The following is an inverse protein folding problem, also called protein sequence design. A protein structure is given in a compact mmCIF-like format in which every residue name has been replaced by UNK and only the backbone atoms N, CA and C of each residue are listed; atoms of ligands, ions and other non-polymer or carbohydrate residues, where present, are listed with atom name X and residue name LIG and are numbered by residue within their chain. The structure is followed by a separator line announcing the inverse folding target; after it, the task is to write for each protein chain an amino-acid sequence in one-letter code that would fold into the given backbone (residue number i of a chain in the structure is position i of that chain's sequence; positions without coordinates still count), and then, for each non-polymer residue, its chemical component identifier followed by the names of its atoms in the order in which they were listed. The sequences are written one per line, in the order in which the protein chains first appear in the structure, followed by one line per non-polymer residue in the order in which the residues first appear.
data_IF_830712633827
#
_entry.id   IF_830712633827
#
_cell.length_a   1.000
_cell.length_b   1.000
_cell.length_c   1.000
_cell.angle_alpha   90.00
_cell.angle_beta   90.00
_cell.angle_gamma   90.00
#
_symmetry.space_group_name_H-M   'P 1'
#
loop_
_entity.id
_entity.type
_entity.pdbx_description
1 polymer ?
#
# COMPACT_ATOMS: atom_id res chain seq x y z
N UNK A 1 -21.20 -4.34 2.93
CA UNK A 1 -20.03 -4.55 1.56
C UNK A 1 -18.91 -4.33 1.31
N UNK A 2 -18.10 -5.18 0.73
CA UNK A 2 -16.83 -4.84 0.60
C UNK A 2 -16.19 -4.82 -0.99
N UNK A 3 -15.67 -3.34 -0.71
CA UNK A 3 -15.09 -2.65 -2.28
C UNK A 3 -13.78 -3.04 -2.12
N UNK A 4 -13.44 -3.57 -3.78
CA UNK A 4 -12.11 -3.52 -4.30
C UNK A 4 -11.92 -2.39 -5.39
N UNK A 5 -10.84 -1.95 -4.99
CA UNK A 5 -10.17 -0.88 -6.38
C UNK A 5 -9.24 -1.51 -7.62
N UNK A 6 -10.01 -1.64 -8.44
CA UNK A 6 -8.98 -2.84 -9.27
C UNK A 6 -9.26 -2.50 -10.74
N UNK A 7 -7.97 -1.91 -11.42
CA UNK A 7 -7.47 -1.26 -13.16
C UNK A 7 -7.14 -2.84 -13.51
N UNK A 8 -7.08 -2.93 -14.40
CA UNK A 8 -6.86 -3.93 -15.65
C UNK A 8 -5.40 -3.04 -16.16
N UNK A 9 -5.39 -1.75 -16.33
CA UNK A 9 -4.03 -1.26 -16.53
C UNK A 9 -2.77 -1.06 -15.48
N UNK A 10 -3.26 -1.84 -14.79
CA UNK A 10 -2.11 -1.79 -13.25
C UNK A 10 -1.05 -3.44 -13.85
N UNK A 11 -1.49 -4.46 -14.86
CA UNK A 11 -0.34 -5.32 -15.33
C UNK A 11 -0.07 -5.02 -16.76
N UNK A 12 -0.27 -3.77 -17.05
CA UNK A 12 -0.49 -3.56 -18.79
C UNK A 12 0.48 -2.87 -18.79
N UNK A 13 2.24 -3.45 -18.20
CA UNK A 13 2.82 -2.56 -19.16
C UNK A 13 4.07 -3.47 -19.00
N UNK A 14 5.07 -3.00 -20.22
CA UNK A 14 5.98 -3.89 -20.93
C UNK A 14 7.01 -3.24 -19.87
N UNK A 15 7.65 -4.47 -19.34
CA UNK A 15 9.30 -4.50 -19.01
C UNK A 15 9.62 -5.38 -19.26
N UNK A 16 11.55 -5.09 -19.34
CA UNK A 16 12.74 -5.55 -19.56
C UNK A 16 12.58 -7.39 -18.88
N UNK A 17 13.16 -7.98 -19.64
CA UNK A 17 12.94 -9.24 -19.62
C UNK A 17 14.20 -9.72 -18.14
N UNK A 18 13.39 -10.20 -17.22
CA UNK A 18 13.93 -10.35 -15.61
C UNK A 18 13.78 -8.80 -15.02
N UNK A 19 12.92 -7.97 -15.35
CA UNK A 19 12.90 -6.99 -13.92
C UNK A 19 12.03 -7.60 -13.43
N UNK A 20 12.47 -6.86 -12.15
CA UNK A 20 11.99 -7.81 -10.72
C UNK A 20 10.93 -6.89 -10.05
N UNK A 21 10.40 -6.26 -10.55
CA UNK A 21 8.82 -5.78 -10.34
C UNK A 21 7.68 -6.57 -11.02
N UNK A 22 7.32 -7.44 -10.05
CA UNK A 22 6.14 -8.74 -10.58
C UNK A 22 4.82 -7.82 -10.81
N UNK A 23 4.83 -6.77 -12.02
CA UNK A 23 3.36 -6.37 -12.75
C UNK A 23 1.99 -7.71 -12.85
N UNK A 24 2.40 -8.64 -13.29
CA UNK A 24 1.31 -9.62 -13.63
C UNK A 24 0.58 -10.33 -11.90
N UNK A 25 1.33 -10.04 -11.05
CA UNK A 25 0.81 -9.89 -9.44
C UNK A 25 -0.84 -9.31 -9.30
N UNK A 26 -1.03 -8.25 -9.80
CA UNK A 26 -2.34 -7.54 -9.71
C UNK A 26 -3.09 -7.93 -10.74
N UNK A 27 -3.27 -8.37 -11.81
CA UNK A 27 -4.16 -9.33 -12.71
C UNK A 27 -4.55 -10.96 -11.45
N UNK A 28 -3.29 -11.44 -11.51
CA UNK A 28 -3.45 -12.76 -11.03
C UNK A 28 -4.40 -12.82 -9.76
N UNK A 29 -4.41 -11.73 -8.80
CA UNK A 29 -4.58 -11.31 -7.74
C UNK A 29 -6.05 -11.33 -8.07
N UNK A 30 -6.36 -10.28 -8.97
CA UNK A 30 -8.04 -9.64 -9.16
C UNK A 30 -8.66 -11.13 -9.15
N UNK A 31 -8.07 -11.96 -10.94
CA UNK A 31 -8.94 -12.80 -11.35
C UNK A 31 -9.04 -14.39 -9.83
N UNK A 32 -7.99 -14.31 -9.52
CA UNK A 32 -8.12 -15.19 -7.89
C UNK A 32 -9.25 -14.81 -7.15
N UNK A 33 -9.59 -13.45 -6.71
CA UNK A 33 -10.49 -13.22 -5.99
C UNK A 33 -11.81 -13.03 -6.62
N UNK A 34 -12.14 -13.15 -7.43
CA UNK A 34 -13.02 -13.26 -8.28
C UNK A 34 -13.76 -14.76 -8.21
N UNK A 35 -12.41 -15.88 -8.68
CA UNK A 35 -12.84 -17.06 -8.42
C UNK A 35 -13.07 -17.38 -6.67
N UNK A 36 -12.24 -16.98 -5.58
CA UNK A 36 -13.33 -17.10 -4.59
C UNK A 36 -14.51 -16.23 -3.72
N UNK A 37 -14.64 -15.38 -4.59
CA UNK A 37 -15.84 -14.97 -4.61
C UNK A 37 -17.20 -15.71 -5.22
N UNK A 38 -16.68 -16.29 -6.17
CA UNK A 38 -17.61 -17.63 -6.91
C UNK A 38 -17.75 -18.66 -5.77
N UNK A 39 -16.89 -19.13 -5.19
CA UNK A 39 -16.47 -20.44 -4.59
C UNK A 39 -17.17 -20.52 -3.29
N UNK A 40 -17.18 -19.38 -2.62
CA UNK A 40 -17.12 -19.03 -1.24
C UNK A 40 -18.98 -18.17 -1.04
N UNK A 41 -19.53 -18.27 -2.56
CA UNK A 41 -20.76 -17.80 -2.13
C UNK A 41 -20.95 -16.29 -1.53
N UNK A 42 -20.05 -15.31 -1.64
CA UNK A 42 -19.56 -13.99 -1.05
C UNK A 42 -19.31 -12.81 -2.22
N UNK A 43 -19.89 -13.03 -3.46
CA UNK A 43 -20.00 -12.34 -4.19
C UNK A 43 -21.08 -11.14 -4.14
N UNK A 44 -22.29 -11.33 -3.64
CA UNK A 44 -23.34 -10.17 -3.09
C UNK A 44 -22.79 -8.89 -2.45
N UNK A 45 -21.38 -9.75 -1.54
CA UNK A 45 -21.11 -8.86 -0.68
C UNK A 45 -19.95 -7.86 -1.12
N UNK A 46 -19.51 -7.89 -2.15
CA UNK A 46 -18.50 -7.59 -2.70
C UNK A 46 -18.84 -6.68 -4.13
N UNK A 47 -17.78 -5.73 -4.29
CA UNK A 47 -17.98 -4.45 -5.50
C UNK A 47 -17.14 -4.37 -6.03
N UNK A 48 -16.20 -4.41 -7.34
CA UNK A 48 -15.32 -3.85 -7.84
C UNK A 48 -15.88 -2.19 -8.64
N UNK A 49 -14.99 -1.10 -8.05
CA UNK A 49 -14.92 -0.05 -8.43
C UNK A 49 -13.75 0.19 -9.26
N UNK A 50 -13.57 1.23 -10.46
CA UNK A 50 -12.14 1.46 -11.39
C UNK A 50 -12.37 2.85 -10.98
N UNK A 51 -10.84 2.98 -10.94
CA UNK A 51 -10.42 4.62 -10.72
C UNK A 51 -10.20 5.53 -11.78
N UNK A 52 -10.39 6.30 -11.48
CA UNK A 52 -10.12 7.36 -12.98
C UNK A 52 -8.96 7.92 -12.89
N UNK A 53 -7.95 7.65 -13.48
CA UNK A 53 -6.69 8.71 -13.43
C UNK A 53 -6.55 9.93 -13.10
N UNK A 54 -5.73 10.08 -11.90
CA UNK A 54 -5.23 11.56 -11.18
C UNK A 54 -4.65 12.84 -12.53
N UNK A 55 -5.40 13.55 -12.30
CA UNK A 55 -4.44 14.80 -13.28
C UNK A 55 -3.40 15.50 -12.07
N UNK A 56 -2.80 15.85 -13.25
CA UNK A 56 -1.23 16.43 -12.82
C UNK A 56 -1.10 17.28 -11.90
N UNK A 57 -2.96 17.90 -11.92
CA UNK A 57 -2.61 19.21 -10.72
C UNK A 57 -2.70 18.29 -9.19
N UNK A 58 -3.44 17.21 -9.00
CA UNK A 58 -3.26 16.37 -7.98
C UNK A 58 -2.41 15.85 -7.42
N UNK A 59 -1.55 15.64 -8.40
CA UNK A 59 -0.29 15.03 -8.09
C UNK A 59 0.66 16.10 -7.24
N UNK A 60 0.67 17.63 -8.18
CA UNK A 60 1.27 18.39 -7.89
C UNK A 60 1.10 18.99 -5.92
N UNK A 61 -0.22 18.93 -6.00
CA UNK A 61 -0.48 18.95 -4.50
C UNK A 61 0.11 18.11 -3.44
N UNK A 62 1.18 16.91 -3.52
CA UNK A 62 1.97 16.72 -3.14
C UNK A 62 3.12 16.17 -3.38
N UNK A 63 3.44 16.22 -4.45
CA UNK A 63 5.18 16.07 -5.36
C UNK A 63 5.68 18.00 -5.84
N UNK A 64 6.65 17.96 -5.63
CA UNK A 64 7.34 19.02 -6.38
C UNK A 64 6.77 19.08 -7.64
N UNK A 65 6.39 20.21 -8.14
CA UNK A 65 6.12 21.24 -9.75
C UNK A 65 6.81 20.11 -10.73
N UNK A 66 8.48 20.83 -10.64
CA UNK A 66 9.27 20.24 -11.71
C UNK A 66 9.56 18.76 -11.76
N UNK A 67 9.38 18.04 -10.66
CA UNK A 67 9.45 17.09 -10.54
C UNK A 67 8.54 16.24 -10.97
N UNK A 68 7.34 16.05 -10.91
CA UNK A 68 5.84 16.14 -11.94
C UNK A 68 5.72 15.96 -13.09
N UNK A 69 6.48 17.06 -13.63
CA UNK A 69 6.47 17.98 -14.67
C UNK A 69 7.34 17.01 -15.90
N UNK A 70 8.77 16.78 -15.41
CA UNK A 70 9.85 16.05 -16.15
C UNK A 70 9.19 14.49 -16.20
N UNK A 71 8.76 13.64 -14.76
CA UNK A 71 7.86 12.17 -15.71
C UNK A 71 7.04 12.38 -16.19
N UNK A 72 6.26 12.83 -16.24
CA UNK A 72 4.72 13.40 -17.21
C UNK A 72 5.00 13.70 -18.60
N UNK A 73 6.50 14.66 -18.84
CA UNK A 73 6.88 14.85 -19.83
C UNK A 73 8.00 13.92 -20.79
N UNK A 74 8.63 12.98 -19.95
CA UNK A 74 9.47 11.79 -20.41
C UNK A 74 10.81 12.80 -20.34
N UNK A 75 11.05 13.59 -19.98
CA UNK A 75 12.37 14.83 -19.66
C UNK A 75 12.78 14.02 -18.20
N UNK A 76 12.84 13.22 -17.60
CA UNK A 76 13.12 12.41 -15.97
C UNK A 76 14.32 12.45 -16.70
N UNK A 77 15.62 12.94 -16.31
CA UNK A 77 16.95 12.47 -16.24
C UNK A 77 17.26 11.09 -16.19
N UNK A 78 18.17 10.11 -16.96
CA UNK A 78 17.80 8.75 -17.13
C UNK A 78 18.45 8.08 -15.77
N UNK A 79 19.61 8.94 -14.99
CA UNK A 79 20.33 8.77 -13.79
C UNK A 79 18.82 8.77 -12.53
N UNK A 80 17.85 9.81 -12.84
CA UNK A 80 16.73 9.84 -11.48
C UNK A 80 15.81 8.28 -12.13
N UNK A 81 15.16 8.09 -13.33
CA UNK A 81 14.67 6.85 -13.87
C UNK A 81 15.30 5.42 -13.48
N UNK A 82 16.63 5.42 -13.43
CA UNK A 82 17.04 4.18 -12.88
C UNK A 82 17.72 3.87 -11.06
N UNK A 83 17.24 5.19 -10.58
CA UNK A 83 17.13 5.32 -9.35
C UNK A 83 15.29 4.95 -9.11
N UNK A 84 14.76 5.10 -9.46
CA UNK A 84 13.16 4.49 -9.82
C UNK A 84 12.99 3.09 -9.81
N UNK A 85 13.54 3.13 -10.93
CA UNK A 85 13.85 1.71 -11.30
C UNK A 85 12.94 0.85 -12.33
N UNK A 86 12.33 1.86 -12.77
CA UNK A 86 11.39 1.50 -14.44
C UNK A 86 12.13 2.30 -15.70
N UNK A 87 12.28 1.95 -17.21
CA UNK A 87 12.07 2.64 -18.30
C UNK A 87 11.19 3.40 -18.61
N UNK A 88 11.37 4.38 -18.64
CA UNK A 88 10.12 5.67 -18.70
C UNK A 88 9.48 5.32 -20.30
N UNK A 89 8.17 5.38 -19.85
CA UNK A 89 6.67 5.05 -21.07
C UNK A 89 5.52 5.98 -20.57
N UNK A 90 4.98 6.30 -21.35
CA UNK A 90 3.39 7.21 -21.17
C UNK A 90 3.18 5.92 -21.02
N UNK A 91 2.76 4.73 -20.96
CA UNK A 91 1.99 3.34 -20.53
C UNK A 91 2.44 3.43 -19.16
N UNK A 92 4.11 4.06 -18.12
CA UNK A 92 3.80 3.83 -17.43
C UNK A 92 3.46 4.79 -16.56
N UNK A 93 3.32 6.48 -17.04
CA UNK A 93 2.75 7.16 -16.73
C UNK A 93 1.27 7.05 -16.20
N UNK A 94 0.71 6.74 -17.11
CA UNK A 94 -1.08 6.57 -17.26
C UNK A 94 -1.21 5.41 -16.09
N UNK A 95 -0.51 4.30 -15.99
CA UNK A 95 -0.24 2.99 -15.23
C UNK A 95 -0.31 3.94 -13.56
N UNK A 96 0.45 4.91 -13.46
CA UNK A 96 1.07 5.27 -12.30
C UNK A 96 0.02 6.23 -11.69
N UNK A 97 -0.47 7.38 -12.98
CA UNK A 97 -1.69 8.22 -12.34
C UNK A 97 -2.78 7.43 -11.83
N UNK A 98 -3.19 6.41 -12.37
CA UNK A 98 -4.43 5.48 -12.25
C UNK A 98 -4.52 5.04 -11.04
N UNK A 99 -3.08 3.83 -10.76
CA UNK A 99 -3.02 2.95 -9.37
C UNK A 99 -2.87 4.12 -8.27
N UNK A 100 -2.17 5.65 -8.15
CA UNK A 100 -2.24 6.22 -7.31
C UNK A 100 -3.77 7.21 -7.11
N UNK A 101 -4.45 7.09 -8.13
CA UNK A 101 -5.89 7.28 -8.27
C UNK A 101 -6.58 6.33 -7.04
N UNK A 102 -6.19 5.18 -7.72
CA UNK A 102 -6.79 3.69 -6.61
C UNK A 102 -6.86 3.71 -5.45
N UNK A 103 -5.87 4.02 -4.91
CA UNK A 103 -5.69 4.57 -3.54
C UNK A 103 -6.35 5.48 -3.06
N UNK A 104 -6.30 6.48 -3.53
CA UNK A 104 -7.63 7.60 -3.17
C UNK A 104 -8.43 7.19 -3.29
N UNK A 105 -9.03 6.53 -3.98
CA UNK A 105 -10.54 6.21 -4.12
C UNK A 105 -10.81 5.06 -3.16
N UNK A 106 -10.27 4.28 -2.77
CA UNK A 106 -9.81 3.31 -1.70
C UNK A 106 -10.16 4.06 -0.05
N UNK A 107 -9.73 4.91 0.01
CA UNK A 107 -9.75 5.78 0.82
C UNK A 107 -11.24 6.18 1.00
N UNK A 108 -11.60 6.78 0.08
CA UNK A 108 -13.56 7.28 0.07
C UNK A 108 -14.21 6.28 0.15
N UNK A 109 -13.66 5.13 -0.49
CA UNK A 109 -14.66 3.74 -0.45
C UNK A 109 -14.71 2.98 0.92
N UNK A 110 -13.51 3.37 1.79
CA UNK A 110 -12.98 2.96 3.16
C UNK A 110 -14.07 3.87 3.91
N UNK A 111 -14.36 5.37 3.92
CA UNK A 111 -15.01 6.12 4.61
C UNK A 111 -16.69 6.12 4.71
N UNK A 112 -17.11 5.42 3.25
CA UNK A 112 -18.10 4.90 2.84
C UNK A 112 -18.73 3.56 3.41
N UNK A 113 -18.04 3.25 3.40
CA UNK A 113 -18.15 1.43 3.42
C UNK A 113 -17.70 0.69 5.11
N UNK A 114 -16.31 1.25 5.82
CA UNK A 114 -16.02 1.29 6.56
C UNK A 114 -14.91 0.16 6.42
N UNK A 115 -14.57 -0.06 5.37
CA UNK A 115 -13.38 -0.84 4.83
C UNK A 115 -13.27 -0.86 3.10
N UNK A 116 -12.22 -0.64 2.59
CA UNK A 116 -12.24 -1.49 1.32
C UNK A 116 -10.41 -1.57 0.98
N UNK A 117 -10.53 -2.32 -0.36
CA UNK A 117 -8.97 -2.79 -0.44
C UNK A 117 -9.04 -2.39 -1.90
N UNK A 118 -7.82 -1.82 -1.98
CA UNK A 118 -6.95 -1.48 -3.39
C UNK A 118 -6.14 -2.80 -3.87
N UNK A 119 -6.48 -3.49 -5.09
CA UNK A 119 -5.63 -4.62 -5.34
C UNK A 119 -4.43 -3.74 -6.16
N UNK A 120 -3.91 -2.75 -5.73
CA UNK A 120 -2.65 -2.00 -6.27
C UNK A 120 -2.25 -1.22 -5.08
N UNK A 121 -1.34 -0.37 -5.24
CA UNK A 121 -0.75 0.93 -3.92
C UNK A 121 0.47 0.50 -3.55
N UNK A 122 0.96 1.42 -2.67
CA UNK A 122 1.90 1.34 -1.40
C UNK A 122 3.23 1.49 -2.00
N UNK A 123 3.02 3.01 -2.58
CA UNK A 123 4.00 3.59 -3.44
C UNK A 123 4.93 4.61 -2.22
N UNK A 124 5.18 3.68 -1.55
CA UNK A 124 5.90 4.48 0.23
C UNK A 124 7.25 4.93 -0.16
N UNK A 125 8.09 5.24 -0.82
CA UNK A 125 9.26 5.66 -1.23
C UNK A 125 9.64 6.87 -2.52
N UNK A 126 8.32 7.51 -2.84
CA UNK A 126 8.51 8.33 -4.06
C UNK A 126 8.19 9.39 -2.91
N UNK A 127 9.25 10.15 -2.84
CA UNK A 127 9.79 11.72 -2.30
C UNK A 127 9.15 12.82 -2.66
N UNK A 128 9.14 14.07 -2.33
CA UNK A 128 8.49 15.14 -2.39
C UNK A 128 9.31 14.96 -4.14
N UNK A 129 10.60 15.59 -4.23
CA UNK A 129 11.18 15.48 -5.27
C UNK A 129 11.92 14.44 -6.14
N UNK A 130 11.93 13.11 -5.72
CA UNK A 130 12.52 11.92 -7.01
C UNK A 130 11.64 10.89 -6.52
N UNK A 131 11.21 10.14 -7.24
CA UNK A 131 11.25 8.55 -7.21
C UNK A 131 12.13 7.64 -6.69
N UNK A 132 11.94 6.44 -6.19
CA UNK A 132 13.15 5.28 -5.96
C UNK A 132 11.86 3.79 -5.35
N UNK A 133 12.86 3.31 -5.70
CA UNK A 133 11.82 1.72 -4.89
C UNK A 133 10.73 1.27 -5.94
N UNK A 134 11.18 1.70 -7.13
CA UNK A 134 9.35 1.01 -7.94
C UNK A 134 8.17 2.49 -8.00
N UNK A 135 8.74 3.26 -7.17
CA UNK A 135 7.53 4.11 -6.81
C UNK A 135 7.96 5.55 -7.69
N UNK A 136 7.24 6.04 -8.08
CA UNK A 136 6.87 7.81 -8.80
C UNK A 136 6.16 8.90 -8.00
N UNK A 137 4.91 8.07 -7.52
CA UNK A 137 3.93 9.29 -6.95
C UNK A 137 3.62 8.29 -5.81
N UNK A 138 3.96 9.20 -4.72
CA UNK A 138 3.41 8.54 -3.42
C UNK A 138 1.37 8.44 -3.05
N UNK A 139 1.19 7.55 -3.53
CA UNK A 139 -0.39 6.77 -3.63
C UNK A 139 -1.09 7.47 -1.83
N UNK A 140 -0.44 7.09 -0.71
CA UNK A 140 -0.98 6.45 0.58
C UNK A 140 -0.95 8.41 1.02
N UNK A 141 0.08 9.10 0.87
CA UNK A 141 -0.15 10.26 0.86
C UNK A 141 -0.74 11.55 0.39
N UNK A 142 -0.99 10.84 -1.12
CA UNK A 142 -2.18 11.67 -2.03
C UNK A 142 -3.56 10.87 -1.32
N UNK A 143 -3.78 9.78 -0.71
CA UNK A 143 -5.15 9.33 -0.46
C UNK A 143 -5.40 10.12 0.84
N UNK A 144 -4.32 10.48 2.00
CA UNK A 144 -4.02 10.66 2.87
C UNK A 144 -4.92 12.09 2.79
N UNK A 145 -3.89 13.36 2.13
CA UNK A 145 -4.44 14.85 2.35
C UNK A 145 -5.89 14.99 1.22
N UNK A 146 -5.93 13.81 0.27
CA UNK A 146 -7.29 14.27 -0.53
C UNK A 146 -8.83 13.67 0.80
N UNK A 147 -8.52 12.43 2.19
CA UNK A 147 -9.32 12.05 3.03
C UNK A 147 -9.54 13.28 3.86
N UNK A 148 -8.77 14.41 3.87
CA UNK A 148 -8.40 15.29 4.98
C UNK A 148 -9.44 16.36 4.44
N UNK A 149 -9.66 16.51 3.34
CA UNK A 149 -10.52 17.04 2.75
C UNK A 149 -12.54 16.75 2.47
N UNK A 150 -12.64 15.89 2.92
CA UNK A 150 -13.77 15.36 3.44
C UNK A 150 -14.18 15.44 5.10
N UNK A 151 -15.19 16.48 5.10
CA UNK A 151 -16.13 16.63 6.31
C UNK A 151 -15.62 15.61 7.22
N UNK A 152 -15.37 16.06 8.55
CA UNK A 152 -15.02 14.69 9.98
C UNK A 152 -14.23 14.09 9.92
N UNK A 153 -13.25 14.32 8.39
CA UNK A 153 -12.36 13.67 8.60
C UNK A 153 -10.39 14.71 9.08
N UNK A 154 -10.49 14.96 10.17
CA UNK A 154 -9.23 15.79 10.95
C UNK A 154 -8.02 14.68 10.89
N UNK A 155 -8.12 13.46 10.97
CA UNK A 155 -7.02 12.97 11.41
C UNK A 155 -6.73 11.60 10.41
N UNK A 156 -5.71 11.57 9.51
CA UNK A 156 -5.48 9.96 9.20
C UNK A 156 -4.37 9.52 9.57
N UNK A 157 -4.10 7.99 10.00
CA UNK A 157 -2.78 7.15 9.89
C UNK A 157 -2.78 6.41 9.02
N UNK A 158 -1.29 6.64 8.58
CA UNK A 158 -0.70 5.69 7.40
C UNK A 158 -0.19 4.49 8.31
N UNK A 159 -0.35 3.48 8.56
CA UNK A 159 0.47 1.81 8.72
C UNK A 159 1.14 1.25 7.70
N UNK A 160 2.29 1.67 7.71
CA UNK A 160 3.12 0.86 6.66
C UNK A 160 4.01 -0.33 6.98
N UNK A 161 3.19 -1.20 6.92
CA UNK A 161 4.00 -3.23 7.04
C UNK A 161 5.04 -3.68 5.94
N UNK A 162 4.89 -2.70 5.20
CA UNK A 162 6.13 -3.43 4.11
C UNK A 162 7.19 -3.49 5.00
N UNK A 163 8.46 -4.80 4.06
CA UNK A 163 9.30 -4.85 5.18
C UNK A 163 10.58 -3.57 4.84
N UNK A 164 9.97 -2.88 4.20
CA UNK A 164 11.31 -1.74 3.43
C UNK A 164 9.95 -0.55 4.06
N UNK A 165 11.42 0.24 4.80
CA UNK A 165 11.21 1.75 5.52
C UNK A 165 10.45 2.82 4.83
N UNK A 166 9.10 3.22 4.67
CA UNK A 166 8.43 4.19 3.79
C UNK A 166 8.85 5.65 3.72
N UNK A 167 10.18 5.58 3.24
CA UNK A 167 10.79 6.66 3.45
C UNK A 167 10.47 8.03 2.77
N UNK A 168 9.95 7.62 1.47
CA UNK A 168 9.10 9.19 0.96
C UNK A 168 8.08 9.37 1.73
N UNK A 169 6.79 8.43 2.35
CA UNK A 169 6.06 8.91 2.96
C UNK A 169 5.94 9.79 4.52
N UNK A 170 7.40 8.94 5.48
CA UNK A 170 8.05 9.86 6.47
C UNK A 170 8.31 11.42 5.82
N UNK A 171 9.12 11.20 4.83
CA UNK A 171 9.15 12.85 4.59
C UNK A 171 8.51 13.62 4.14
N UNK A 172 7.15 12.71 3.15
CA UNK A 172 6.31 14.09 2.71
C UNK A 172 5.31 14.43 3.79
N UNK A 173 5.15 13.48 5.22
CA UNK A 173 4.85 13.90 6.32
C UNK A 173 5.13 14.56 7.27
N UNK A 174 6.56 14.94 7.32
CA UNK A 174 7.05 15.72 8.52
C UNK A 174 7.10 16.45 8.79
N UNK A 175 5.64 17.20 8.27
CA UNK A 175 4.99 18.42 8.38
C UNK A 175 3.70 18.73 8.28
N UNK A 176 2.98 17.32 8.33
CA UNK A 176 1.87 17.57 7.90
C UNK A 176 1.22 16.82 9.81
N UNK A 177 1.00 17.59 10.35
CA UNK A 177 0.77 16.94 11.75
C UNK A 177 -0.92 16.37 11.50
N UNK A 178 -1.89 16.57 10.67
CA UNK A 178 -2.86 15.93 10.40
C UNK A 178 -2.72 14.20 10.00
N UNK A 179 -1.67 13.82 9.55
CA UNK A 179 -1.19 12.41 8.93
C UNK A 179 -0.05 12.20 9.65
N UNK A 180 -0.59 11.63 10.25
CA UNK A 180 0.51 10.23 11.58
C UNK A 180 1.10 9.20 10.67
N UNK A 181 2.29 8.74 10.50
CA UNK A 181 2.97 7.96 9.51
C UNK A 181 3.67 6.52 10.96
N UNK A 182 3.37 5.54 10.34
CA UNK A 182 3.89 4.67 11.58
C UNK A 182 4.51 3.06 10.12
N UNK A 183 6.02 3.09 10.18
CA UNK A 183 6.63 2.03 10.18
C UNK A 183 6.75 0.91 10.57
N UNK A 184 6.49 -0.31 10.45
CA UNK A 184 7.39 -1.48 10.50
C UNK A 184 8.45 -1.97 9.44
N UNK A 185 9.41 -1.96 9.70
CA UNK A 185 10.99 -2.48 8.76
C UNK A 185 11.32 -2.99 9.43
N UNK A 186 12.69 -3.28 7.90
CA UNK A 186 13.52 -4.18 8.77
C UNK A 186 14.64 -3.50 8.96
N UNK A 187 15.43 -3.08 9.84
CA UNK A 187 16.54 -2.42 10.01
C UNK A 187 17.46 -2.17 9.21
N UNK A 188 17.91 -3.00 8.74
CA UNK A 188 19.23 -3.52 7.62
C UNK A 188 18.22 -3.63 6.35
N UNK A 189 17.24 -3.73 5.73
CA UNK A 189 16.89 -3.53 4.58
C UNK A 189 16.56 -2.08 4.24
N UNK A 190 16.74 -1.96 2.65
CA UNK A 190 16.20 -0.69 1.83
C UNK A 190 15.00 0.47 2.52
N UNK A 191 15.24 1.47 2.18
CA UNK A 191 16.12 2.16 2.22
C UNK A 191 18.01 2.28 2.82
N UNK A 192 18.76 2.54 2.65
CA UNK A 192 20.08 2.21 3.86
C UNK A 192 20.02 4.64 4.53
N UNK A 193 19.57 5.04 4.00
CA UNK A 193 19.05 6.02 5.04
C UNK A 193 17.70 6.19 5.37
N UNK A 194 17.15 6.01 6.37
CA UNK A 194 15.90 6.30 6.53
C UNK A 194 15.92 7.63 7.74
N UNK A 195 14.90 8.39 7.16
CA UNK A 195 14.56 9.37 8.08
C UNK A 195 13.30 9.15 8.96
N UNK A 196 12.89 9.85 10.15
CA UNK A 196 12.18 9.72 10.88
C UNK A 196 10.85 9.67 10.51
N UNK A 197 10.06 8.79 10.97
CA UNK A 197 8.82 8.24 11.19
C UNK A 197 8.22 9.03 12.11
N UNK A 198 6.39 9.21 12.55
CA UNK A 198 6.19 9.54 13.74
C UNK A 198 6.13 8.30 14.65
N UNK A 199 6.14 7.53 14.05
CA UNK A 199 6.23 5.58 14.67
C UNK A 199 7.11 4.73 14.05
N UNK A 200 8.37 4.89 14.41
CA UNK A 200 9.08 3.67 13.46
C UNK A 200 9.16 1.91 14.77
N UNK A 201 9.05 0.94 13.82
CA UNK A 201 9.45 -0.31 14.73
C UNK A 201 10.23 -1.15 13.33
N UNK A 202 11.95 -0.22 13.66
CA UNK A 202 12.82 -1.16 13.13
C UNK A 202 12.71 -2.29 13.99
N UNK A 203 12.94 -4.17 13.06
CA UNK A 203 13.18 -5.63 13.16
C UNK A 203 14.15 -5.75 12.94
N UNK A 204 14.58 -6.44 13.37
CA UNK A 204 15.77 -7.80 12.89
C UNK A 204 15.69 -8.17 11.81
N UNK A 205 16.64 -8.60 10.91
CA UNK A 205 16.72 -9.46 9.78
C UNK A 205 16.74 -10.72 10.02
N UNK A 206 15.38 -11.43 9.68
CA UNK A 206 14.49 -13.05 10.10
C UNK A 206 14.28 -13.08 11.30
N UNK A 207 13.12 -11.74 11.58
CA UNK A 207 12.13 -11.56 12.78
C UNK A 207 11.06 -12.23 11.15
N UNK A 208 10.42 -13.52 12.67
CA UNK A 208 9.61 -14.42 12.05
C UNK A 208 8.39 -13.84 13.07
N UNK A 209 7.01 -14.73 13.04
CA UNK A 209 5.82 -14.65 13.09
C UNK A 209 5.58 -14.09 14.83
N UNK A 210 6.15 -14.62 15.73
CA UNK A 210 6.26 -14.35 16.95
C UNK A 210 6.53 -13.10 17.40
N UNK A 211 7.75 -12.80 16.93
CA UNK A 211 8.51 -11.25 17.29
C UNK A 211 7.63 -9.96 16.33
N UNK A 212 7.42 -10.29 15.28
CA UNK A 212 6.80 -9.79 14.23
C UNK A 212 5.22 -9.07 14.59
N UNK A 213 4.22 -10.63 14.72
CA UNK A 213 3.28 -9.96 15.49
C UNK A 213 3.07 -9.50 16.94
N UNK A 214 3.77 -9.74 18.14
CA UNK A 214 4.02 -9.06 19.23
C UNK A 214 4.35 -7.54 18.79
N UNK A 215 5.04 -7.15 17.92
CA UNK A 215 5.29 -5.87 17.68
C UNK A 215 4.34 -5.12 16.94
N UNK A 216 4.08 -6.03 16.08
CA UNK A 216 2.77 -5.09 15.42
C UNK A 216 1.50 -5.05 16.12
N UNK A 217 1.01 -5.91 16.95
CA UNK A 217 -0.60 -5.53 17.96
C UNK A 217 -0.09 -4.58 18.83
N UNK A 218 0.89 -4.77 19.27
CA UNK A 218 1.40 -4.19 20.19
C UNK A 218 1.07 -2.29 20.02
N UNK A 219 1.86 -1.86 18.94
CA UNK A 219 2.25 -0.46 18.41
C UNK A 219 1.15 -0.18 17.55
N UNK A 220 0.19 -0.88 17.14
CA UNK A 220 -0.72 -0.59 16.32
C UNK A 220 -1.82 -0.09 17.16
N UNK A 221 -1.95 -1.03 18.17
CA UNK A 221 -2.89 -0.56 19.42
C UNK A 221 -2.84 0.99 19.96
N UNK A 222 -1.40 0.75 20.09
CA UNK A 222 -0.94 1.68 21.28
C UNK A 222 -1.64 3.20 20.17
N UNK A 223 -0.83 3.05 18.84
CA UNK A 223 -0.89 4.27 17.85
C UNK A 223 -3.00 4.43 17.81
N UNK A 224 -3.53 4.19 17.89
CA UNK A 224 -4.80 3.43 17.69
C UNK A 224 -5.32 4.40 18.78
N UNK A 225 -5.16 4.59 19.64
CA UNK A 225 -5.10 5.37 21.20
C UNK A 225 -4.78 6.19 21.29
N UNK A 226 -3.37 6.70 21.26
CA UNK A 226 -2.70 8.01 20.84
C UNK A 226 -3.45 8.54 19.88
N UNK A 227 -3.47 8.90 18.86
CA UNK A 227 -4.11 9.53 18.04
C UNK A 227 -5.03 9.33 17.91
N UNK A 228 -6.19 8.39 17.65
CA UNK A 228 -7.73 8.39 17.70
C UNK A 228 -8.26 8.82 16.14
N UNK A 229 -7.80 8.41 14.87
CA UNK A 229 -7.54 8.49 13.47
C UNK A 229 -9.31 8.66 13.35
N UNK A 230 -9.73 9.60 12.21
CA UNK A 230 -10.90 8.99 11.70
C UNK A 230 -10.97 8.16 10.58
N UNK A 231 -9.26 7.90 9.66
CA UNK A 231 -9.35 6.98 8.45
C UNK A 231 -7.89 6.30 8.75
N UNK A 232 -7.69 5.00 8.76
CA UNK A 232 -6.52 4.20 8.54
C UNK A 232 -6.68 3.78 7.06
N UNK A 233 -5.33 4.53 6.63
CA UNK A 233 -4.50 4.06 5.35
C UNK A 233 -3.28 2.55 5.37
N UNK A 234 -3.90 1.63 5.20
CA UNK A 234 -2.84 0.42 5.60
C UNK A 234 -2.15 0.03 4.37
N UNK A 235 -1.00 0.09 4.55
CA UNK A 235 0.18 -0.75 3.64
C UNK A 235 0.05 -1.83 3.79
N UNK A 236 -0.62 -3.03 2.73
CA UNK A 236 -0.50 -4.42 3.90
C UNK A 236 1.13 -5.31 2.84
N UNK A 237 1.72 -4.74 2.36
CA UNK A 237 2.93 -5.11 1.78
C UNK A 237 3.41 -7.32 2.33
N UNK A 238 3.48 -7.45 1.63
CA UNK A 238 3.77 -9.31 1.48
C UNK A 238 5.26 -9.60 1.61
N UNK A 239 6.36 -8.86 1.00
CA UNK A 239 7.43 -8.74 1.29
C UNK A 239 8.04 -9.10 3.06
N UNK A 240 7.55 -8.84 3.53
CA UNK A 240 7.76 -9.61 5.32
C UNK A 240 7.71 -10.74 4.95
N UNK A 241 7.33 -12.16 3.82
CA UNK A 241 7.08 -13.28 3.53
C UNK A 241 8.84 -13.52 4.11
N UNK A 242 8.62 -15.02 4.20
CA UNK A 242 9.68 -15.59 4.32
C UNK A 242 10.31 -15.99 3.17
N UNK A 243 10.00 -16.32 1.79
CA UNK A 243 10.01 -16.54 0.64
C UNK A 243 10.28 -15.31 -0.16
N UNK A 244 10.33 -14.09 0.19
CA UNK A 244 10.15 -12.70 -0.53
C UNK A 244 11.47 -12.75 -0.72
N UNK A 245 11.82 -12.47 -2.34
CA UNK A 245 13.33 -12.03 -3.02
C UNK A 245 13.96 -10.56 -2.34
N UNK A 246 12.89 -9.99 -2.17
CA UNK A 246 13.59 -8.80 -1.49
C UNK A 246 13.51 -8.52 0.07
N UNK A 247 12.44 -9.27 0.42
CA UNK A 247 12.55 -9.04 2.12
C UNK A 247 13.70 -9.69 2.59
N UNK A 248 13.52 -9.32 4.06
CA UNK A 248 14.28 -9.78 4.74
C UNK A 248 13.84 -10.82 6.78
N UNK A 249 12.86 -10.07 6.34
CA UNK A 249 11.88 -11.39 7.70
C UNK A 249 11.67 -13.02 7.12
N UNK A 250 11.19 -13.47 8.18
CA UNK A 250 10.96 -14.78 8.16
C UNK A 250 9.47 -14.89 8.53
N UNK A 251 8.96 -14.11 8.29
CA UNK A 251 6.80 -14.30 8.47
C UNK A 251 6.67 -15.22 7.54
N UNK A 252 5.70 -16.10 8.20
CA UNK A 252 4.51 -17.00 7.54
C UNK A 252 2.99 -16.45 6.44
N UNK A 253 3.26 -17.33 5.63
CA UNK A 253 1.24 -17.06 5.15
C UNK A 253 0.81 -16.89 5.93
N UNK A 254 0.61 -17.68 7.20
CA UNK A 254 -0.77 -17.52 8.63
C UNK A 254 0.31 -16.45 9.31
N UNK A 255 0.88 -16.18 9.44
CA UNK A 255 1.56 -14.77 10.25
C UNK A 255 1.32 -13.52 9.29
N UNK A 256 1.02 -13.29 7.94
CA UNK A 256 0.40 -12.52 7.27
C UNK A 256 -1.29 -12.05 7.64
N UNK A 257 -1.66 -13.63 7.61
CA UNK A 257 -3.02 -13.57 8.12
C UNK A 257 -3.33 -13.13 9.04
N UNK A 258 -2.85 -13.55 10.54
CA UNK A 258 -2.75 -12.87 11.36
C UNK A 258 -2.55 -11.60 12.13
N UNK A 259 -1.41 -11.37 10.79
CA UNK A 259 -1.15 -9.61 11.68
C UNK A 259 -2.70 -8.57 10.37
N UNK A 260 -2.84 -9.20 9.09
CA UNK A 260 -4.17 -8.21 8.42
C UNK A 260 -5.35 -8.74 8.78
N UNK A 261 -5.62 -10.06 9.88
CA UNK A 261 -6.75 -10.18 10.88
C UNK A 261 -6.81 -9.28 11.78
N UNK A 262 -5.96 -9.12 12.80
CA UNK A 262 -5.83 -8.18 14.09
C UNK A 262 -6.27 -6.98 13.44
N UNK A 263 -5.50 -5.84 12.55
CA UNK A 263 -5.45 -4.93 12.15
C UNK A 263 -7.03 -4.83 11.99
N UNK A 264 -7.84 -6.02 11.05
CA UNK A 264 -8.81 -5.35 10.37
C UNK A 264 -10.17 -5.78 11.38
N UNK A 265 -9.86 -7.02 12.68
CA UNK A 265 -10.60 -6.37 13.89
C UNK A 265 -10.49 -5.44 14.89
N UNK A 266 -9.09 -4.82 15.22
CA UNK A 266 -9.30 -3.74 15.65
C UNK A 266 -9.72 -2.14 15.54
N UNK A 267 -9.34 -1.82 14.13
CA UNK A 267 -10.07 -1.22 13.20
C UNK A 267 -12.15 -1.10 13.41
N UNK A 268 -12.18 -2.25 13.23
CA UNK A 268 -13.96 -2.04 13.10
C UNK A 268 -14.55 -2.10 14.40
N UNK A 269 -13.78 -2.35 15.53
CA UNK A 269 -14.03 -2.91 16.77
C UNK A 269 -14.05 -1.18 17.36
N UNK A 270 -13.34 -0.28 17.03
CA UNK A 270 -13.12 0.88 17.24
C UNK A 270 -14.46 1.80 16.21
N UNK A 271 -14.52 1.21 14.99
CA UNK A 271 -15.14 1.96 14.10
C UNK A 271 -14.37 2.86 12.95
N UNK A 272 -13.80 2.30 13.11
CA UNK A 272 -12.36 3.58 12.47
C UNK A 272 -12.55 2.73 10.62
N UNK A 273 -12.66 3.84 10.04
CA UNK A 273 -12.57 2.50 8.03
C UNK A 273 -11.15 2.93 8.03
N UNK A 274 -10.66 1.84 7.56
CA UNK A 274 -9.60 0.92 6.82
C UNK A 274 -9.34 0.91 5.45
N UNK A 275 -8.63 1.87 4.86
CA UNK A 275 -8.42 2.01 3.08
C UNK A 275 -7.42 0.91 3.69
N UNK A 276 -7.19 -0.03 2.87
CA UNK A 276 -5.71 -1.34 2.93
C UNK A 276 -5.75 -1.32 1.35
N UNK A 277 -3.92 -1.38 0.77
CA UNK A 277 -3.55 -1.45 -0.02
C UNK A 277 -2.44 -2.76 -0.05
N UNK A 278 -2.45 -3.53 -1.60
CA UNK A 278 -1.59 -4.73 -1.24
C UNK A 278 -0.37 -4.77 -1.50
N UNK A 279 0.61 -3.35 -1.32
CA UNK A 279 1.78 -3.06 -1.19
C UNK A 279 2.88 -3.91 -1.87
N UNK A 280 4.02 -3.82 -1.31
CA UNK A 280 5.30 -4.83 -1.60
C UNK A 280 5.09 -6.57 -1.86
N UNK A 281 6.22 -7.12 -2.47
CA UNK A 281 5.73 -8.30 -2.51
C UNK A 281 6.83 -8.75 -3.81
N UNK A 282 7.81 -9.37 -3.67
CA UNK A 282 8.80 -9.64 -4.83
C UNK A 282 9.19 -11.29 -4.96
N UNK A 283 8.44 -12.15 -6.26
CA UNK A 283 8.82 -13.21 -6.61
C UNK A 283 8.94 -13.20 -8.18
N UNK A 284 10.20 -14.05 -8.41
CA UNK A 284 10.66 -14.21 -9.88
C UNK A 284 8.91 -14.68 -10.73
N UNK A 285 8.26 -15.93 -9.67
CA UNK A 285 7.06 -16.25 -10.55
C UNK A 285 6.18 -15.54 -9.65
N UNK A 286 5.34 -14.67 -10.53
CA UNK A 286 4.31 -13.32 -10.26
C UNK A 286 3.34 -14.11 -9.24
N UNK A 287 2.96 -15.29 -9.74
CA UNK A 287 1.78 -16.39 -9.11
C UNK A 287 1.92 -16.68 -7.87
N UNK A 288 3.05 -16.82 -7.34
CA UNK A 288 4.09 -17.25 -6.32
C UNK A 288 3.32 -16.52 -5.14
N UNK A 289 2.69 -14.61 -5.30
CA UNK A 289 2.68 -13.84 -4.60
C UNK A 289 1.36 -13.67 -3.84
N UNK A 290 0.39 -14.41 -4.79
CA UNK A 290 -1.01 -14.56 -5.20
C UNK A 290 -1.52 -15.30 -4.01
N UNK A 291 -1.19 -15.96 -3.59
CA UNK A 291 -2.34 -16.99 -1.72
C UNK A 291 -1.90 -16.37 -0.82
N UNK A 292 -0.19 -15.60 -1.25
CA UNK A 292 0.00 -14.32 -0.01
C UNK A 292 -0.49 -13.12 0.26
N UNK A 293 -0.89 -12.31 -1.04
CA UNK A 293 -2.00 -11.40 -1.05
C UNK A 293 -3.20 -11.80 -0.50
N UNK A 294 -3.88 -12.51 -1.03
CA UNK A 294 -5.04 -13.47 -0.71
C UNK A 294 -5.55 -13.13 0.95
N UNK A 295 -4.00 -13.50 1.53
CA UNK A 295 -4.53 -13.48 2.81
C UNK A 295 -5.07 -11.94 3.75
N UNK A 296 -5.01 -10.62 2.99
CA UNK A 296 -5.74 -9.47 3.08
C UNK A 296 -7.22 -9.63 2.90
N UNK A 297 -7.53 -10.35 1.89
CA UNK A 297 -8.95 -10.62 1.36
C UNK A 297 -9.83 -11.81 2.07
N UNK A 298 -8.77 -12.70 2.75
CA UNK A 298 -9.17 -13.38 3.76
C UNK A 298 -10.05 -13.04 5.02
N UNK A 299 -8.69 -12.22 5.36
CA UNK A 299 -8.99 -11.35 7.13
C UNK A 299 -10.27 -10.21 6.66
N UNK A 300 -9.97 -9.33 5.97
CA UNK A 300 -11.36 -8.35 5.54
C UNK A 300 -12.85 -9.37 5.31
N UNK A 301 -12.76 -10.55 4.68
CA UNK A 301 -13.77 -10.99 4.60
C UNK A 301 -13.90 -11.98 5.96
N UNK A 302 -13.36 -12.34 6.94
CA UNK A 302 -13.71 -12.76 7.90
C UNK A 302 -14.53 -12.16 8.90
N UNK A 303 -13.96 -10.76 8.66
CA UNK A 303 -14.29 -9.87 9.62
C UNK A 303 -15.75 -9.06 9.14
N UNK A 304 -15.72 -8.52 8.08
CA UNK A 304 -16.40 -7.33 7.48
C UNK A 304 -17.91 -8.43 6.77
N UNK A 305 -17.46 -9.70 6.60
CA UNK A 305 -18.82 -10.04 5.77
C UNK A 305 -19.00 -11.57 7.03
N UNK A 306 -18.26 -12.22 7.76
CA UNK A 306 -18.80 -13.64 8.44
C UNK A 306 -18.99 -12.92 9.68
N UNK A 307 -18.96 -12.06 10.07
CA UNK A 307 -19.02 -11.47 11.38
C UNK A 307 -20.31 -10.58 10.90
#
# INVERSE_FOLDING_TARGET
MLPFIYHPIYSQLELPEGHRYPIMKYQYLYESVLVHMEKDNWKEHAQFFQPEALTVGEVKRVHDEEYVELLVSGNMPAAKMRRIGFPWSESLITRTLTSAAGTALTAKKALEYGVAIHLSGGYHHAHKEFGSGFCLFNDLVIAARQALEVEHVDKVLIIDSDVHHGDGTATLCNDEPDIITLSFHCDKNFPARKPQSDLDVPLVRGTGDEDFLMAFKEVVDMALNLHRPDLVIYDAGVDIHQDDELGYFDVSTQGILERDRFLMQTVKSRGIPVAAVVGGGYRTNHADLVPIHLQLINAAKEVFIDE
#
